data_IF_463377269405
#
_entry.id   IF_463377269405
#
_cell.length_a   1.000
_cell.length_b   1.000
_cell.length_c   1.000
_cell.angle_alpha   90.00
_cell.angle_beta   90.00
_cell.angle_gamma   90.00
#
_symmetry.space_group_name_H-M   'P 1'
#
loop_
_entity.id
_entity.type
_entity.pdbx_description
1 polymer ?
#
# COMPACT_ATOMS: atom_id res chain seq x y z
N UNK A 1 30.98 -32.98 17.62
CA UNK A 1 30.57 -31.52 17.96
C UNK A 1 31.97 -30.51 17.31
N UNK A 2 31.86 -29.34 16.75
CA UNK A 2 30.62 -28.53 16.64
C UNK A 2 30.16 -29.14 15.10
N UNK A 3 30.30 -28.48 14.40
CA UNK A 3 29.03 -27.04 14.28
C UNK A 3 28.22 -26.91 13.46
N UNK A 4 27.29 -26.77 13.41
CA UNK A 4 25.96 -25.77 12.57
C UNK A 4 25.69 -24.31 12.36
N UNK A 5 26.21 -23.62 13.21
CA UNK A 5 25.47 -22.73 13.28
C UNK A 5 25.71 -21.39 11.88
N UNK A 6 26.64 -21.79 10.82
CA UNK A 6 26.94 -21.22 9.83
C UNK A 6 25.82 -20.51 8.79
N UNK A 7 25.41 -21.89 8.72
CA UNK A 7 24.44 -21.76 7.44
C UNK A 7 22.86 -20.94 7.36
N UNK A 8 22.24 -20.68 8.59
CA UNK A 8 21.28 -19.76 8.19
C UNK A 8 21.53 -18.05 8.10
N UNK A 9 22.30 -18.09 8.95
CA UNK A 9 22.89 -16.50 8.83
C UNK A 9 23.13 -15.88 6.88
N UNK A 10 23.97 -16.98 6.66
CA UNK A 10 24.92 -17.06 5.05
C UNK A 10 23.10 -16.71 4.20
N UNK A 11 22.14 -17.69 4.10
CA UNK A 11 20.61 -17.91 3.54
C UNK A 11 19.99 -16.51 3.73
N UNK A 12 20.29 -15.92 5.27
CA UNK A 12 19.30 -14.49 5.50
C UNK A 12 20.41 -13.50 4.15
N UNK A 13 21.70 -13.11 4.54
CA UNK A 13 22.76 -12.19 3.91
C UNK A 13 22.12 -12.26 2.15
N UNK A 14 22.18 -13.84 1.72
CA UNK A 14 21.85 -13.77 0.44
C UNK A 14 20.44 -13.89 0.11
N UNK A 15 19.76 -13.44 0.81
CA UNK A 15 18.05 -13.58 0.61
C UNK A 15 18.26 -11.57 0.64
N UNK A 16 18.76 -10.90 1.06
CA UNK A 16 18.90 -9.71 1.12
C UNK A 16 20.22 -8.64 -0.19
N UNK A 17 20.65 -10.08 -0.42
CA UNK A 17 21.56 -9.44 -1.63
C UNK A 17 21.42 -9.32 -3.07
N UNK A 18 20.26 -11.00 -2.86
CA UNK A 18 19.12 -10.81 -4.58
C UNK A 18 18.02 -9.83 -4.03
N UNK A 19 17.31 -9.38 -3.13
CA UNK A 19 16.76 -8.31 -3.09
C UNK A 19 17.19 -7.38 -3.25
N UNK A 20 18.37 -6.76 -2.76
CA UNK A 20 19.14 -5.43 -2.97
C UNK A 20 19.50 -5.10 -4.64
N UNK A 21 19.69 -6.63 -4.93
CA UNK A 21 20.06 -6.70 -6.31
C UNK A 21 18.91 -6.15 -7.20
N UNK A 22 17.89 -7.39 -6.93
CA UNK A 22 16.78 -7.32 -7.68
C UNK A 22 15.92 -5.69 -7.57
N UNK A 23 15.74 -5.15 -6.49
CA UNK A 23 15.62 -3.64 -6.34
C UNK A 23 16.62 -2.53 -6.91
N UNK A 24 17.62 -2.66 -7.19
CA UNK A 24 18.58 -2.05 -7.56
C UNK A 24 18.51 -2.06 -9.37
N UNK A 25 18.26 -3.33 -9.28
CA UNK A 25 18.49 -3.83 -10.64
C UNK A 25 16.93 -3.29 -11.74
N UNK A 26 15.34 -3.49 -10.78
CA UNK A 26 14.52 -3.03 -11.06
C UNK A 26 14.31 -1.28 -11.48
N UNK A 27 15.29 -0.27 -10.22
CA UNK A 27 15.58 0.69 -10.31
C UNK A 27 16.13 1.20 -11.81
N UNK A 28 17.19 0.55 -12.23
CA UNK A 28 17.85 0.35 -13.20
C UNK A 28 17.30 0.40 -14.61
N UNK A 29 16.44 -0.73 -14.41
CA UNK A 29 15.55 -1.59 -15.87
C UNK A 29 14.56 -0.08 -15.72
N UNK A 30 14.12 0.28 -14.89
CA UNK A 30 12.64 1.33 -14.73
C UNK A 30 13.51 2.78 -15.45
N UNK A 31 14.90 3.18 -15.40
CA UNK A 31 15.55 4.13 -15.63
C UNK A 31 15.85 4.02 -16.60
N UNK A 32 15.93 2.69 -17.98
CA UNK A 32 16.16 2.90 -19.18
C UNK A 32 14.94 2.87 -19.92
N UNK A 33 13.24 2.02 -19.36
CA UNK A 33 12.45 1.70 -20.01
C UNK A 33 11.79 3.22 -19.71
N UNK A 34 11.96 3.98 -19.03
CA UNK A 34 11.31 5.12 -18.77
C UNK A 34 12.30 6.62 -18.41
N UNK A 35 13.15 6.83 -19.90
CA UNK A 35 13.83 7.64 -19.32
C UNK A 35 13.74 9.37 -19.32
N UNK A 36 12.61 9.48 -19.35
CA UNK A 36 11.92 10.98 -18.79
C UNK A 36 11.27 11.04 -17.45
N UNK A 37 11.90 9.85 -16.79
CA UNK A 37 11.64 10.15 -14.90
C UNK A 37 13.19 10.03 -14.15
N UNK A 38 14.13 9.61 -15.43
CA UNK A 38 15.47 9.53 -14.59
C UNK A 38 16.84 9.81 -15.84
N UNK A 39 16.14 10.46 -16.82
CA UNK A 39 17.41 10.65 -17.74
C UNK A 39 18.64 11.66 -17.05
N UNK A 40 19.49 11.45 -18.04
CA UNK A 40 20.92 12.56 -17.71
C UNK A 40 20.53 13.93 -16.94
N UNK A 41 20.75 13.83 -16.24
CA UNK A 41 20.98 15.71 -15.69
C UNK A 41 21.93 16.17 -16.45
N UNK A 42 21.12 16.63 -17.50
CA UNK A 42 21.73 17.77 -18.53
C UNK A 42 21.78 18.85 -17.58
N UNK A 43 23.44 19.47 -17.77
CA UNK A 43 23.99 20.48 -16.84
C UNK A 43 22.82 21.58 -17.24
N UNK A 44 21.75 22.37 -16.76
CA UNK A 44 20.94 23.11 -17.10
C UNK A 44 21.33 24.34 -16.25
N UNK A 45 21.90 25.32 -16.95
CA UNK A 45 22.27 26.47 -16.84
C UNK A 45 21.10 27.57 -16.38
N UNK A 46 20.73 27.52 -15.33
CA UNK A 46 19.34 28.53 -15.14
C UNK A 46 18.01 28.02 -14.41
N UNK A 47 17.21 28.66 -14.35
CA UNK A 47 15.65 27.93 -13.44
C UNK A 47 14.90 26.62 -14.27
N UNK A 48 15.15 25.98 -13.94
CA UNK A 48 13.84 24.53 -14.46
C UNK A 48 13.14 24.28 -13.66
N UNK A 49 11.54 24.96 -14.06
CA UNK A 49 10.57 23.54 -13.68
C UNK A 49 9.74 22.77 -14.78
N UNK A 50 9.49 21.67 -13.92
CA UNK A 50 9.22 20.21 -14.13
C UNK A 50 8.12 19.69 -13.44
N UNK A 51 7.07 18.88 -13.85
CA UNK A 51 6.39 17.99 -12.92
C UNK A 51 6.73 17.27 -12.75
N UNK A 52 6.02 16.89 -11.23
CA UNK A 52 6.95 15.91 -10.76
C UNK A 52 6.09 14.70 -11.77
N UNK A 53 5.07 14.32 -11.74
CA UNK A 53 4.70 13.16 -12.95
C UNK A 53 3.63 13.70 -14.06
N UNK A 54 4.11 14.07 -15.01
CA UNK A 54 3.62 13.87 -16.39
C UNK A 54 2.08 13.75 -16.74
N UNK A 55 1.92 12.15 -16.33
CA UNK A 55 0.58 12.07 -16.07
C UNK A 55 -0.31 12.10 -14.89
N UNK A 56 -1.66 13.09 -14.64
CA UNK A 56 -2.12 13.01 -13.57
C UNK A 56 -3.02 12.58 -13.35
N UNK A 57 -3.03 11.72 -12.71
CA UNK A 57 -4.60 10.66 -12.50
C UNK A 57 -5.77 11.52 -11.89
N UNK A 58 -7.24 11.25 -12.67
CA UNK A 58 -7.95 12.12 -11.94
C UNK A 58 -8.57 11.64 -10.52
N UNK A 59 -8.71 12.97 -9.77
CA UNK A 59 -8.32 12.81 -8.15
C UNK A 59 -7.56 12.34 -7.60
N UNK A 60 -6.51 12.77 -7.84
CA UNK A 60 -5.34 13.40 -7.50
C UNK A 60 -5.09 14.81 -8.23
N UNK A 61 -3.65 15.60 -7.66
CA UNK A 61 -3.74 16.69 -7.94
C UNK A 61 -1.97 16.71 -8.54
N UNK A 62 -1.87 17.77 -9.99
CA UNK A 62 -0.42 18.45 -10.14
C UNK A 62 0.56 18.44 -8.95
N UNK A 63 1.92 18.46 -8.84
CA UNK A 63 2.87 18.80 -8.00
C UNK A 63 3.92 19.24 -9.14
N UNK A 64 4.44 20.05 -9.35
CA UNK A 64 5.59 21.17 -9.98
C UNK A 64 7.13 20.63 -8.94
N UNK A 65 8.32 20.52 -9.53
CA UNK A 65 9.26 20.33 -9.14
C UNK A 65 10.19 22.10 -10.12
N UNK A 66 9.95 22.73 -8.99
CA UNK A 66 11.43 23.94 -9.35
C UNK A 66 12.80 23.58 -8.74
N UNK A 67 13.63 23.90 -10.22
CA UNK A 67 15.24 23.77 -9.46
C UNK A 67 15.97 24.75 -9.88
N UNK A 68 16.51 25.70 -8.60
CA UNK A 68 17.15 26.78 -8.91
C UNK A 68 18.46 26.42 -9.13
N UNK A 69 19.04 26.64 -10.54
CA UNK A 69 20.46 26.96 -11.15
C UNK A 69 20.62 28.13 -11.68
N UNK A 70 20.09 29.17 -10.90
CA UNK A 70 20.80 30.59 -11.05
C UNK A 70 21.66 31.71 -10.00
N UNK A 71 22.16 32.12 -10.39
CA UNK A 71 23.31 32.95 -9.33
C UNK A 71 22.96 33.25 -7.85
N UNK A 72 21.28 33.71 -7.97
CA UNK A 72 21.11 34.12 -6.86
C UNK A 72 19.70 33.19 -6.55
N UNK A 73 18.56 33.57 -5.39
CA UNK A 73 17.66 33.19 -4.74
C UNK A 73 16.29 33.62 -5.54
N UNK A 74 15.19 32.75 -6.11
CA UNK A 74 14.16 32.91 -6.82
C UNK A 74 12.99 33.16 -5.74
N UNK A 75 12.14 34.64 -5.33
CA UNK A 75 11.20 34.33 -5.26
C UNK A 75 9.95 34.48 -6.04
N UNK A 76 9.23 33.18 -5.68
CA UNK A 76 8.23 33.58 -6.46
C UNK A 76 6.90 34.43 -5.90
N UNK A 77 6.20 35.06 -6.72
CA UNK A 77 4.72 35.99 -6.58
C UNK A 77 4.08 35.30 -5.96
N UNK A 78 3.55 35.58 -4.55
CA UNK A 78 2.25 35.67 -3.61
C UNK A 78 1.26 35.86 -4.40
N UNK A 79 0.35 35.58 -5.06
CA UNK A 79 -0.75 35.35 -5.51
C UNK A 79 -2.14 34.92 -5.22
N UNK A 80 -1.87 34.81 -3.80
CA UNK A 80 -3.32 33.90 -3.35
C UNK A 80 -4.67 34.77 -3.55
N UNK A 81 -5.74 34.28 -4.20
CA UNK A 81 -6.32 32.95 -4.17
C UNK A 81 -5.51 32.55 -5.39
N UNK A 82 -4.71 33.06 -6.26
CA UNK A 82 -4.76 32.37 -7.25
C UNK A 82 -3.31 31.60 -7.24
N UNK A 83 -2.94 30.47 -7.74
CA UNK A 83 -1.30 29.53 -7.69
C UNK A 83 0.02 30.60 -7.99
N UNK A 84 1.24 30.77 -7.81
CA UNK A 84 1.99 31.47 -8.35
C UNK A 84 2.31 31.03 -10.07
N UNK A 85 1.81 30.25 -10.69
CA UNK A 85 1.92 30.12 -11.58
C UNK A 85 0.38 30.37 -12.99
N UNK A 86 0.92 30.71 -13.89
CA UNK A 86 -0.49 31.03 -14.90
C UNK A 86 -0.74 29.43 -15.29
N UNK A 87 -1.99 29.12 -15.30
CA UNK A 87 -2.35 28.03 -15.71
C UNK A 87 -3.22 27.80 -16.91
N UNK A 88 -2.62 27.57 -17.98
CA UNK A 88 -3.07 27.23 -19.38
C UNK A 88 -4.05 25.64 -19.02
N UNK A 89 -4.98 25.62 -20.13
CA UNK A 89 -5.47 24.42 -20.68
C UNK A 89 -5.23 24.19 -21.80
N UNK A 90 -4.54 23.11 -22.44
CA UNK A 90 -4.40 23.06 -24.02
C UNK A 90 -5.30 22.18 -24.53
N UNK A 91 -6.31 23.22 -25.64
CA UNK A 91 -7.26 22.60 -26.78
C UNK A 91 -6.91 21.70 -27.48
N UNK A 92 -7.89 20.81 -28.21
CA UNK A 92 -7.51 19.89 -29.40
C UNK A 92 -6.71 20.65 -30.60
N UNK A 93 -6.99 21.83 -30.63
CA UNK A 93 -6.05 22.62 -31.70
C UNK A 93 -4.39 22.66 -31.16
N UNK A 94 -4.39 22.53 -29.87
CA UNK A 94 -3.09 23.49 -29.26
C UNK A 94 -3.47 24.81 -29.18
N UNK A 95 -4.32 25.29 -28.76
CA UNK A 95 -4.48 26.75 -28.79
C UNK A 95 -4.37 26.55 -26.99
N UNK A 96 -4.00 27.59 -26.22
CA UNK A 96 -3.80 27.44 -24.55
C UNK A 96 -5.08 28.83 -24.59
N UNK A 97 -5.80 28.07 -22.94
CA UNK A 97 -6.81 28.42 -22.87
C UNK A 97 -6.19 28.97 -21.25
N UNK A 98 -6.35 29.93 -21.12
CA UNK A 98 -5.69 30.52 -19.71
C UNK A 98 -7.35 30.20 -18.85
N UNK A 99 -6.58 29.80 -17.65
CA UNK A 99 -7.52 29.35 -16.23
C UNK A 99 -7.64 30.16 -15.34
N UNK A 100 -8.37 30.59 -14.50
CA UNK A 100 -8.29 31.58 -13.32
C UNK A 100 -9.23 30.77 -11.92
N UNK A 101 -9.27 31.45 -10.90
CA UNK A 101 -9.94 31.26 -9.91
C UNK A 101 -9.56 31.66 -8.31
N UNK A 102 -10.79 32.30 -7.92
CA UNK A 102 -11.06 33.11 -6.54
C UNK A 102 -10.87 31.65 -5.52
N UNK A 103 -11.54 30.22 -5.79
CA UNK A 103 -11.39 29.41 -4.61
C UNK A 103 -10.46 28.13 -4.79
N UNK A 104 -9.81 27.82 -3.55
CA UNK A 104 -8.97 27.22 -2.77
C UNK A 104 -10.11 25.66 -2.23
N UNK A 105 -9.73 24.52 -2.77
CA UNK A 105 -10.04 23.46 -2.09
C UNK A 105 -9.42 23.10 -0.22
N UNK A 106 -8.00 23.92 -0.11
CA UNK A 106 -7.36 24.03 1.11
C UNK A 106 -6.44 25.15 1.23
N UNK A 107 -5.98 25.70 2.23
CA UNK A 107 -5.45 27.15 2.62
C UNK A 107 -4.12 26.99 0.96
N UNK A 108 -4.08 27.83 0.38
CA UNK A 108 -3.23 28.22 -0.56
C UNK A 108 -2.14 29.36 0.78
N UNK A 109 -0.82 28.43 0.72
CA UNK A 109 0.49 29.16 1.49
C UNK A 109 1.78 29.91 0.37
N UNK A 110 2.20 30.74 0.52
CA UNK A 110 3.12 31.31 -0.46
C UNK A 110 4.19 30.88 -0.19
N UNK A 111 4.82 30.13 -1.12
CA UNK A 111 6.05 29.57 -1.42
C UNK A 111 6.99 30.70 -1.69
N UNK A 112 7.71 31.42 -0.61
CA UNK A 112 8.27 32.49 -0.81
C UNK A 112 9.69 32.64 -0.95
N UNK A 113 10.30 31.45 -1.36
CA UNK A 113 11.93 31.82 -1.73
C UNK A 113 12.44 30.59 -2.10
N UNK A 114 13.29 30.33 -3.15
CA UNK A 114 14.42 29.56 -3.39
C UNK A 114 15.68 29.33 -3.67
N UNK A 115 16.35 29.22 -2.21
CA UNK A 115 17.31 29.27 -2.67
C UNK A 115 18.49 28.90 -3.66
N UNK A 116 19.44 29.55 -3.71
CA UNK A 116 20.61 28.72 -4.85
C UNK A 116 20.84 27.55 -4.97
N UNK A 117 21.12 26.84 -6.07
CA UNK A 117 21.53 25.59 -5.96
C UNK A 117 20.53 24.27 -5.66
N UNK A 118 19.19 25.10 -4.83
CA UNK A 118 18.15 24.25 -4.04
C UNK A 118 16.78 23.94 -5.05
N UNK A 119 15.71 22.68 -4.63
CA UNK A 119 14.76 23.03 -5.24
C UNK A 119 13.73 22.83 -4.11
N UNK A 120 12.48 23.56 -4.81
CA UNK A 120 11.19 23.26 -3.92
C UNK A 120 9.81 22.75 -5.08
N UNK A 121 8.94 21.92 -3.82
CA UNK A 121 7.82 21.71 -4.56
C UNK A 121 6.91 22.74 -4.52
N UNK A 122 6.59 22.98 -6.09
CA UNK A 122 4.78 23.79 -5.92
C UNK A 122 3.73 22.81 -6.14
N UNK A 123 3.06 22.73 -4.74
CA UNK A 123 1.83 21.33 -4.40
C UNK A 123 0.84 22.64 -4.64
N UNK A 124 0.36 22.45 -6.03
CA UNK A 124 -1.20 22.59 -6.80
C UNK A 124 -2.76 21.89 -6.12
N UNK A 125 -2.14 20.99 -5.23
CA UNK A 125 -3.85 20.61 -4.60
C UNK A 125 -4.37 21.51 -4.31
N UNK A 126 -4.00 23.09 -3.68
CA UNK A 126 -5.39 23.99 -3.30
C UNK A 126 -6.00 24.47 -4.13
N UNK A 127 -6.11 24.00 -5.71
CA UNK A 127 -6.43 24.53 -6.95
C UNK A 127 -6.82 23.26 -7.91
N UNK A 128 -6.97 21.65 -7.09
CA UNK A 128 -7.43 20.61 -7.90
C UNK A 128 -9.15 20.59 -7.99
N UNK A 129 -9.59 21.31 -7.60
CA UNK A 129 -10.82 21.20 -8.07
C UNK A 129 -11.67 22.73 -9.03
N UNK A 130 -10.91 23.52 -8.67
CA UNK A 130 -11.07 25.06 -9.66
C UNK A 130 -10.23 24.83 -10.99
N UNK A 131 -9.03 24.94 -10.81
CA UNK A 131 -8.41 24.57 -12.12
C UNK A 131 -8.23 23.28 -12.57
N UNK A 132 -7.97 22.04 -11.87
CA UNK A 132 -7.50 20.57 -12.61
C UNK A 132 -8.58 19.99 -12.70
N UNK A 133 -9.77 20.03 -12.60
CA UNK A 133 -11.06 19.00 -12.44
C UNK A 133 -11.03 18.26 -13.75
N UNK A 134 -11.08 19.07 -15.09
CA UNK A 134 -11.22 18.55 -16.75
C UNK A 134 -10.51 17.44 -16.98
N UNK A 135 -10.53 16.45 -17.21
CA UNK A 135 -9.38 15.93 -18.42
C UNK A 135 -8.52 16.77 -19.19
N UNK A 136 -7.39 16.19 -19.54
CA UNK A 136 -6.84 16.68 -21.12
C UNK A 136 -5.26 16.76 -20.79
N UNK A 137 -4.63 18.42 -21.30
CA UNK A 137 -2.86 18.71 -21.23
C UNK A 137 -3.38 19.88 -21.26
N UNK A 138 -2.46 19.93 -19.93
CA UNK A 138 -2.38 21.36 -19.03
C UNK A 138 -0.83 21.81 -19.59
N UNK A 139 -0.76 23.38 -19.63
CA UNK A 139 0.56 23.78 -19.80
C UNK A 139 0.65 24.85 -18.22
N UNK A 140 1.66 25.19 -17.35
CA UNK A 140 1.68 25.87 -16.33
C UNK A 140 2.98 27.07 -16.86
N UNK A 141 3.02 28.29 -16.40
CA UNK A 141 4.08 29.06 -17.06
C UNK A 141 4.45 30.00 -15.46
N UNK A 142 6.12 29.75 -15.00
CA UNK A 142 6.41 30.58 -14.21
C UNK A 142 7.16 31.71 -14.83
N UNK A 143 6.45 33.20 -14.13
CA UNK A 143 7.27 34.24 -14.99
C UNK A 143 8.67 34.63 -13.46
N UNK A 144 9.55 34.57 -13.86
CA UNK A 144 10.52 35.09 -13.24
C UNK A 144 10.93 36.36 -13.36
N UNK A 145 10.92 37.38 -12.17
CA UNK A 145 11.34 38.63 -12.40
C UNK A 145 12.95 38.35 -12.24
N UNK A 146 13.26 39.18 -13.13
CA UNK A 146 14.86 39.41 -13.00
C UNK A 146 15.27 41.09 -13.38
N UNK A 147 16.58 41.18 -12.53
CA UNK A 147 16.65 42.51 -12.33
C UNK A 147 16.71 43.76 -13.70
N UNK A 148 16.36 45.13 -13.54
CA UNK A 148 16.09 46.05 -14.25
C UNK A 148 16.44 45.95 -15.76
N UNK A 149 15.82 46.05 -16.37
CA UNK A 149 16.65 45.35 -17.89
C UNK A 149 16.33 44.36 -18.72
N UNK A 150 16.16 43.51 -18.32
CA UNK A 150 16.22 42.16 -18.81
C UNK A 150 14.74 41.59 -18.85
N UNK A 151 14.46 41.17 -20.37
CA UNK A 151 12.82 40.15 -20.42
C UNK A 151 13.22 39.83 -19.06
N UNK A 152 11.37 39.02 -18.31
CA UNK A 152 10.94 38.22 -17.21
C UNK A 152 11.37 36.56 -18.25
N UNK A 153 11.66 35.79 -17.04
CA UNK A 153 12.12 34.74 -17.66
C UNK A 153 10.97 33.78 -17.56
N UNK A 154 10.34 32.93 -18.49
CA UNK A 154 8.84 32.03 -18.47
C UNK A 154 9.82 30.78 -18.15
N UNK A 155 9.66 30.61 -17.59
CA UNK A 155 9.82 28.56 -17.20
C UNK A 155 8.12 28.07 -17.12
N UNK A 156 8.35 26.86 -18.32
CA UNK A 156 7.30 26.40 -18.99
C UNK A 156 7.43 24.68 -18.29
N UNK A 157 6.11 24.19 -17.95
CA UNK A 157 5.79 22.83 -17.52
C UNK A 157 4.79 22.56 -18.03
N UNK A 158 4.50 21.18 -19.02
CA UNK A 158 3.29 20.67 -19.07
C UNK A 158 2.87 19.31 -18.74
N UNK A 159 1.73 18.78 -18.35
CA UNK A 159 1.72 17.51 -18.02
C UNK A 159 -0.17 16.98 -18.25
N UNK A 160 -0.20 15.77 -18.33
CA UNK A 160 -1.67 15.69 -18.55
C UNK A 160 -2.73 14.96 -17.59
N UNK A 161 -4.16 15.58 -17.16
CA UNK A 161 -4.99 14.88 -16.15
C UNK A 161 -5.83 13.80 -16.95
N UNK A 162 -5.31 12.89 -16.63
CA UNK A 162 -6.51 11.66 -17.79
C UNK A 162 -7.26 11.05 -16.52
N UNK A 163 -8.68 10.49 -17.03
CA UNK A 163 -9.56 9.66 -16.38
C UNK A 163 -8.73 8.10 -15.97
N UNK A 164 -9.45 7.98 -14.66
CA UNK A 164 -8.74 6.62 -13.81
C UNK A 164 -9.49 5.55 -14.81
N UNK A 165 -8.57 4.63 -15.26
CA UNK A 165 -9.11 3.06 -15.90
C UNK A 165 -9.75 2.34 -14.76
N UNK A 166 -10.48 1.66 -15.71
CA UNK A 166 -11.99 0.41 -15.07
C UNK A 166 -11.57 0.08 -13.54
N UNK A 167 -10.29 -0.40 -13.41
CA UNK A 167 -9.72 -0.93 -12.11
C UNK A 167 -9.87 -0.16 -11.39
N UNK A 168 -9.45 1.15 -11.37
CA UNK A 168 -9.50 2.11 -10.37
C UNK A 168 -10.96 2.57 -10.22
N UNK A 169 -11.63 2.56 -10.88
CA UNK A 169 -13.26 3.19 -11.09
C UNK A 169 -13.62 2.12 -10.01
N UNK A 170 -13.58 1.18 -10.37
CA UNK A 170 -14.31 -0.27 -9.84
C UNK A 170 -13.44 -0.36 -7.84
N UNK A 171 -12.17 -0.24 -7.95
CA UNK A 171 -11.58 0.11 -6.33
C UNK A 171 -11.73 0.68 -6.03
N UNK A 172 -12.12 2.03 -6.24
CA UNK A 172 -12.70 3.60 -5.73
C UNK A 172 -14.20 2.99 -5.16
N UNK A 173 -14.97 2.56 -6.10
CA UNK A 173 -16.85 2.52 -6.15
C UNK A 173 -16.85 1.55 -5.06
N UNK A 174 -16.49 0.20 -5.26
CA UNK A 174 -16.54 -0.60 -4.15
C UNK A 174 -15.65 -1.27 -2.78
N UNK A 175 -14.50 -0.20 -2.52
CA UNK A 175 -13.29 -0.22 -1.50
C UNK A 175 -12.88 0.80 -0.74
N UNK A 176 -12.64 2.03 -1.72
CA UNK A 176 -12.08 2.94 -1.11
C UNK A 176 -13.20 3.85 -0.57
N UNK A 177 -14.22 4.21 -1.56
CA UNK A 177 -15.52 5.05 -1.66
C UNK A 177 -16.63 4.54 -0.17
N UNK A 178 -16.57 3.12 -0.05
CA UNK A 178 -17.84 2.96 1.16
C UNK A 178 -16.64 2.93 2.41
N UNK A 179 -15.19 2.71 2.03
CA UNK A 179 -14.34 2.76 3.47
C UNK A 179 -14.29 3.83 4.21
N UNK A 180 -14.09 5.21 3.28
CA UNK A 180 -13.84 6.68 3.74
C UNK A 180 -15.02 6.98 3.90
N UNK A 181 -16.15 7.06 3.32
CA UNK A 181 -17.33 7.39 3.80
C UNK A 181 -18.36 6.68 5.46
N UNK A 182 -17.71 5.34 5.90
CA UNK A 182 -18.04 4.90 6.59
C UNK A 182 -16.65 5.10 8.02
N UNK A 183 -15.84 5.46 7.80
CA UNK A 183 -15.37 5.75 8.37
C UNK A 183 -15.20 7.32 8.93
N UNK A 184 -15.83 8.18 8.10
CA UNK A 184 -16.32 9.08 8.64
C UNK A 184 -17.93 8.89 8.97
N UNK A 185 -18.69 8.49 8.92
CA UNK A 185 -19.84 7.80 9.71
C UNK A 185 -19.33 7.87 11.17
N UNK A 186 -18.56 7.03 10.82
CA UNK A 186 -18.36 6.65 12.73
C UNK A 186 -17.50 7.62 13.27
N UNK A 187 -16.47 8.46 12.75
CA UNK A 187 -15.77 9.51 13.60
C UNK A 187 -16.86 10.23 13.75
N UNK A 188 -17.81 10.52 13.05
CA UNK A 188 -18.96 11.94 12.84
C UNK A 188 -19.31 11.66 14.29
N UNK A 189 -19.75 10.22 15.09
CA UNK A 189 -20.21 9.83 16.02
C UNK A 189 -20.14 10.30 17.33
N UNK A 190 -18.12 10.50 17.31
CA UNK A 190 -17.75 10.56 17.90
C UNK A 190 -16.85 12.18 18.33
N UNK A 191 -16.68 12.30 19.57
CA UNK A 191 -16.97 13.84 19.99
C UNK A 191 -15.15 14.85 19.54
N UNK A 192 -14.47 13.76 18.98
CA UNK A 192 -13.03 13.50 19.10
C UNK A 192 -12.61 13.28 17.46
N UNK A 193 -14.05 12.83 16.82
CA UNK A 193 -13.75 12.51 15.49
C UNK A 193 -12.47 11.28 15.19
N UNK A 194 -12.87 10.31 16.44
CA UNK A 194 -11.89 9.62 16.30
C UNK A 194 -11.32 8.47 15.47
N UNK A 195 -10.01 8.45 14.59
CA UNK A 195 -9.78 7.45 13.31
C UNK A 195 -9.36 6.06 13.80
N UNK A 196 -8.89 6.27 15.01
CA UNK A 196 -8.27 4.78 15.84
C UNK A 196 -9.85 4.12 16.01
N UNK A 197 -10.85 4.47 16.87
CA UNK A 197 -11.90 3.73 16.80
C UNK A 197 -12.98 3.53 15.37
N UNK A 198 -13.06 4.30 14.87
CA UNK A 198 -13.23 4.29 13.50
C UNK A 198 -12.57 2.83 12.36
N UNK A 199 -11.47 3.19 12.67
CA UNK A 199 -10.63 1.94 11.86
C UNK A 199 -11.11 0.60 12.87
N UNK A 200 -11.08 0.53 14.04
CA UNK A 200 -11.69 -0.53 14.35
C UNK A 200 -12.98 -1.18 14.70
N UNK A 201 -14.14 -0.29 13.93
CA UNK A 201 -15.27 -0.04 14.05
C UNK A 201 -15.29 -1.33 12.66
N UNK A 202 -14.76 -0.18 11.78
CA UNK A 202 -14.92 -0.99 10.12
C UNK A 202 -13.86 -2.42 9.84
N UNK A 203 -12.90 -2.83 10.62
CA UNK A 203 -12.25 -3.78 10.53
C UNK A 203 -13.09 -4.91 11.52
N UNK A 204 -14.01 -4.81 12.46
CA UNK A 204 -14.91 -5.62 12.96
C UNK A 204 -16.13 -5.95 11.89
N UNK A 205 -16.79 -4.79 11.19
CA UNK A 205 -17.73 -4.92 10.62
C UNK A 205 -17.24 -5.97 8.96
N UNK A 206 -16.02 -5.59 8.61
CA UNK A 206 -15.47 -6.09 7.22
C UNK A 206 -15.29 -7.60 7.95
N UNK A 207 -14.65 -8.07 9.12
CA UNK A 207 -14.49 -9.15 9.42
C UNK A 207 -15.95 -10.24 9.73
N UNK A 208 -17.10 -9.32 10.21
CA UNK A 208 -18.69 -9.78 10.18
C UNK A 208 -18.79 -10.17 8.88
N UNK A 209 -19.16 -9.17 7.69
CA UNK A 209 -19.01 -9.54 6.79
C UNK A 209 -18.65 -10.69 6.01
N UNK A 210 -16.81 -10.66 6.12
CA UNK A 210 -16.85 -11.78 5.61
C UNK A 210 -16.27 -13.20 6.25
N UNK A 211 -16.96 -13.39 7.79
CA UNK A 211 -17.34 -14.50 8.10
C UNK A 211 -17.72 -15.97 7.62
N UNK A 212 -18.71 -15.73 7.18
CA UNK A 212 -19.18 -16.75 6.20
C UNK A 212 -18.44 -17.72 5.27
N UNK A 213 -17.67 -16.63 4.28
CA UNK A 213 -16.53 -17.31 3.06
C UNK A 213 -15.08 -17.37 4.05
N UNK A 214 -14.96 -16.47 4.95
CA UNK A 214 -13.52 -17.03 5.77
C UNK A 214 -13.76 -18.15 6.50
N UNK A 215 -14.36 -18.32 7.22
CA UNK A 215 -15.35 -19.93 7.86
C UNK A 215 -15.02 -21.43 6.62
N UNK A 216 -15.12 -21.08 5.62
CA UNK A 216 -15.69 -22.23 4.81
C UNK A 216 -13.92 -22.52 3.90
N UNK A 217 -13.13 -20.84 3.86
CA UNK A 217 -11.87 -21.48 3.72
C UNK A 217 -10.94 -21.79 4.80
N UNK A 218 -11.10 -21.85 5.76
CA UNK A 218 -11.06 -22.62 6.83
C UNK A 218 -11.01 -23.99 7.25
N UNK A 219 -12.13 -24.11 6.65
CA UNK A 219 -12.55 -25.84 7.10
C UNK A 219 -11.64 -26.30 5.75
N UNK A 220 -11.44 -25.91 4.26
CA UNK A 220 -10.69 -26.49 4.00
C UNK A 220 -9.08 -26.52 3.70
N UNK A 221 -8.97 -25.90 4.57
CA UNK A 221 -7.25 -25.90 4.53
C UNK A 221 -7.32 -27.06 5.69
N UNK A 222 -7.99 -27.27 6.69
CA UNK A 222 -7.97 -28.32 8.01
C UNK A 222 -8.11 -29.65 7.25
N UNK A 223 -9.45 -29.74 5.71
CA UNK A 223 -9.02 -30.79 4.88
C UNK A 223 -8.20 -30.98 4.77
N UNK A 224 -7.50 -29.78 4.05
CA UNK A 224 -5.68 -30.10 3.08
C UNK A 224 -4.83 -30.81 4.44
N UNK A 225 -4.76 -30.11 5.53
CA UNK A 225 -4.13 -30.91 6.50
C UNK A 225 -4.21 -32.19 6.88
N UNK A 226 -5.35 -32.77 7.14
CA UNK A 226 -5.92 -34.28 7.39
C UNK A 226 -5.04 -34.77 5.96
N UNK A 227 -4.81 -34.41 5.20
CA UNK A 227 -4.42 -35.10 4.07
C UNK A 227 -2.91 -35.37 3.62
N UNK A 228 -2.11 -34.35 4.89
CA UNK A 228 -1.03 -33.92 4.72
C UNK A 228 -0.04 -35.12 4.93
N UNK A 229 -0.06 -36.13 5.21
CA UNK A 229 0.55 -37.77 5.44
C UNK A 229 0.54 -37.96 3.98
N UNK A 230 -0.76 -38.73 3.46
CA UNK A 230 -0.79 -39.01 1.97
C UNK A 230 -0.18 -37.82 1.08
N UNK A 231 0.06 -36.98 1.12
CA UNK A 231 0.78 -36.11 0.03
C UNK A 231 2.46 -36.23 0.72
N UNK A 232 2.39 -36.22 1.52
CA UNK A 232 4.38 -36.83 2.25
C UNK A 232 4.31 -38.45 1.33
N UNK A 233 4.08 -39.31 1.44
CA UNK A 233 3.67 -40.42 0.96
C UNK A 233 3.69 -40.42 -0.57
N UNK A 234 3.31 -39.88 -1.15
CA UNK A 234 2.89 -39.67 -2.55
C UNK A 234 4.72 -39.22 -3.30
N UNK A 235 4.89 -38.19 -2.21
CA UNK A 235 6.54 -37.23 -2.52
C UNK A 235 7.41 -38.16 -2.27
N UNK A 236 7.47 -39.50 -1.11
CA UNK A 236 8.51 -40.01 -0.60
C UNK A 236 8.71 -40.86 -2.38
N UNK A 237 7.13 -41.31 -2.99
CA UNK A 237 7.34 -42.56 -4.01
C UNK A 237 7.40 -41.87 -5.59
N UNK A 238 6.96 -40.44 -5.26
CA UNK A 238 7.22 -39.94 -7.42
C UNK A 238 8.75 -38.85 -6.85
N UNK A 239 9.77 -39.09 -5.65
CA UNK A 239 10.34 -37.53 -6.12
C UNK A 239 11.27 -37.62 -6.93
N UNK A 240 11.61 -38.82 -8.01
CA UNK A 240 12.28 -38.71 -9.18
C UNK A 240 11.46 -38.34 -10.55
N UNK A 241 10.04 -38.01 -10.05
CA UNK A 241 9.22 -38.26 -11.45
C UNK A 241 8.21 -36.96 -11.00
N UNK A 242 8.22 -35.83 -11.19
CA UNK A 242 7.19 -34.49 -10.88
C UNK A 242 5.96 -34.44 -11.53
N UNK A 243 6.11 -35.12 -12.86
CA UNK A 243 4.97 -34.88 -13.51
C UNK A 243 3.96 -35.74 -13.17
N UNK A 244 4.10 -37.04 -12.43
CA UNK A 244 3.11 -38.12 -12.02
C UNK A 244 2.94 -37.91 -10.33
N UNK A 245 3.55 -36.72 -9.98
CA UNK A 245 3.63 -36.76 -8.75
C UNK A 245 2.66 -35.66 -8.93
N UNK A 246 2.91 -35.07 -9.47
CA UNK A 246 1.59 -33.45 -9.64
C UNK A 246 0.67 -34.13 -9.74
N UNK A 247 0.09 -35.44 -10.66
CA UNK A 247 -1.08 -35.83 -11.52
C UNK A 247 -1.43 -36.93 -10.65
N UNK A 248 -0.87 -37.18 -9.30
CA UNK A 248 -1.40 -38.39 -8.31
C UNK A 248 -1.63 -37.36 -6.65
N UNK A 249 -1.48 -35.90 -6.88
CA UNK A 249 -1.15 -35.13 -5.89
C UNK A 249 -3.01 -34.30 -6.16
N UNK A 250 -3.25 -34.12 -7.72
CA UNK A 250 -4.29 -33.69 -8.27
C UNK A 250 -5.08 -34.54 -8.16
N UNK A 251 -5.21 -36.19 -8.31
CA UNK A 251 -6.08 -37.12 -8.53
C UNK A 251 -6.64 -37.03 -6.75
N UNK A 252 -5.59 -37.00 -5.51
CA UNK A 252 -6.20 -37.28 -4.07
C UNK A 252 -6.93 -35.93 -3.84
N UNK A 253 -6.30 -35.26 -4.23
CA UNK A 253 -7.89 -34.09 -4.08
C UNK A 253 -8.86 -33.77 -4.64
N UNK A 254 -9.13 -34.49 -5.74
CA UNK A 254 -10.25 -35.00 -6.54
C UNK A 254 -11.37 -35.81 -5.79
N UNK A 255 -9.81 -36.97 -5.41
CA UNK A 255 -10.70 -38.08 -4.77
C UNK A 255 -11.64 -37.71 -3.53
N UNK A 256 -11.08 -36.72 -2.51
CA UNK A 256 -11.32 -36.08 -1.36
C UNK A 256 -11.88 -34.93 -1.51
N UNK A 257 -11.99 -34.50 -2.24
CA UNK A 257 -12.95 -33.39 -3.05
C UNK A 257 -12.77 -32.13 -2.55
N UNK A 258 -11.16 -31.76 -2.42
CA UNK A 258 -10.80 -30.63 -1.64
C UNK A 258 -10.00 -29.73 -2.57
N UNK A 259 -10.49 -28.42 -2.06
CA UNK A 259 -9.87 -27.35 -3.32
C UNK A 259 -8.91 -26.75 -2.64
N UNK A 260 -7.26 -26.55 -3.35
CA UNK A 260 -6.31 -26.02 -2.69
C UNK A 260 -6.76 -24.33 -2.44
N UNK A 261 -7.20 -23.87 -3.86
CA UNK A 261 -7.50 -22.13 -3.42
C UNK A 261 -8.27 -21.91 -2.09
N UNK A 262 -9.15 -22.80 -1.60
CA UNK A 262 -9.57 -22.57 -0.12
C UNK A 262 -8.94 -21.94 0.56
N UNK A 263 -7.09 -22.73 0.48
CA UNK A 263 -6.38 -22.04 1.73
C UNK A 263 -5.78 -20.73 1.26
N UNK A 264 -5.73 -20.15 0.23
CA UNK A 264 -5.65 -19.17 -0.18
C UNK A 264 -6.61 -17.79 -0.08
N UNK A 265 -7.74 -18.12 -0.25
CA UNK A 265 -8.78 -17.28 -0.26
C UNK A 265 -8.78 -16.39 0.55
N UNK A 266 -8.19 -16.13 1.94
CA UNK A 266 -8.70 -15.26 2.74
C UNK A 266 -7.59 -14.17 2.75
N UNK A 267 -6.47 -14.50 1.84
CA UNK A 267 -5.45 -13.76 1.69
C UNK A 267 -5.52 -13.02 0.47
N UNK A 268 -5.94 -13.31 -0.32
CA UNK A 268 -6.75 -12.92 -1.37
C UNK A 268 -7.60 -11.89 -1.28
N UNK A 269 -8.74 -11.88 -0.59
CA UNK A 269 -9.52 -11.14 -0.10
C UNK A 269 -8.75 -10.07 1.18
N UNK A 270 -8.13 -10.42 1.96
CA UNK A 270 -7.68 -9.60 2.69
C UNK A 270 -6.71 -8.43 2.16
N UNK A 271 -6.11 -8.46 0.72
CA UNK A 271 -5.39 -7.73 0.43
C UNK A 271 -5.96 -6.59 -0.51
N UNK A 272 -7.49 -6.64 -0.80
CA UNK A 272 -7.88 -5.36 -1.32
C UNK A 272 -8.27 -4.88 -0.33
N UNK A 273 -8.79 -5.18 0.49
CA UNK A 273 -9.24 -4.52 1.80
C UNK A 273 -8.12 -3.47 2.43
N UNK A 274 -6.71 -4.40 2.86
CA UNK A 274 -5.52 -3.38 3.52
C UNK A 274 -5.10 -2.53 2.40
N UNK A 275 -5.08 -2.78 1.09
CA UNK A 275 -4.50 -1.41 0.47
C UNK A 275 -5.85 -0.54 0.21
N UNK A 276 -6.91 -0.65 0.49
CA UNK A 276 -8.18 -0.04 0.42
C UNK A 276 -7.94 1.39 1.29
N UNK A 277 -7.92 0.54 2.18
CA UNK A 277 -7.49 1.06 3.94
C UNK A 277 -6.16 2.09 3.45
N UNK A 278 -5.02 1.67 2.70
CA UNK A 278 -4.07 2.17 2.94
C UNK A 278 -4.08 3.54 2.13
N UNK A 279 -4.30 3.23 1.01
CA UNK A 279 -5.22 4.91 -0.15
C UNK A 279 -6.43 5.48 1.01
N UNK A 280 -7.35 5.32 1.68
CA UNK A 280 -8.42 6.15 2.79
C UNK A 280 -7.71 6.67 3.38
N UNK A 281 -6.38 6.18 3.90
CA UNK A 281 -5.90 7.14 4.97
C UNK A 281 -4.67 7.81 4.20
N UNK A 282 -4.40 7.42 2.78
CA UNK A 282 -3.20 8.25 2.32
C UNK A 282 -3.92 9.35 1.89
N UNK A 283 -5.38 9.04 1.00
CA UNK A 283 -5.36 9.82 0.01
C UNK A 283 -6.57 10.94 0.52
N UNK A 284 -7.12 10.06 2.04
CA UNK A 284 -8.66 11.13 2.62
C UNK A 284 -8.52 11.48 3.95
N UNK A 285 -6.80 11.26 4.47
CA UNK A 285 -6.46 12.34 5.41
C UNK A 285 -6.66 13.60 5.20
N UNK A 286 -6.73 14.34 4.25
CA UNK A 286 -7.28 15.51 4.13
C UNK A 286 -8.74 15.60 2.96
N UNK A 287 -9.89 15.19 4.14
CA UNK A 287 -11.10 15.00 3.56
C UNK A 287 -11.26 15.94 2.29
N UNK A 288 -11.15 17.41 2.07
CA UNK A 288 -11.11 18.40 1.03
C UNK A 288 -11.13 17.99 0.36
N UNK A 289 -9.54 17.72 0.21
CA UNK A 289 -8.55 17.08 -1.11
C UNK A 289 -9.26 15.68 -1.42
N UNK A 290 -10.12 14.89 -1.00
CA UNK A 290 -10.65 13.72 -1.32
C UNK A 290 -12.32 13.79 -1.42
N UNK A 291 -13.06 14.80 -1.86
CA UNK A 291 -14.25 15.11 -2.63
C UNK A 291 -14.79 13.96 -3.24
N UNK A 292 -13.91 13.83 -4.34
CA UNK A 292 -14.18 12.28 -5.51
C UNK A 292 -14.72 11.27 -4.71
N UNK A 293 -13.83 11.01 -3.36
CA UNK A 293 -14.31 9.58 -2.43
C UNK A 293 -15.29 10.08 -1.97
N UNK A 294 -15.80 11.31 -1.66
CA UNK A 294 -16.83 10.97 -0.88
C UNK A 294 -18.57 11.21 -1.62
N UNK A 295 -19.54 10.70 -0.73
CA UNK A 295 -20.57 10.75 -0.58
C UNK A 295 -21.51 12.45 -0.50
N UNK A 296 -22.75 12.36 -1.35
CA UNK A 296 -22.97 13.99 -1.42
C UNK A 296 -23.15 14.78 0.02
N UNK A 297 -24.04 13.61 0.93
CA UNK A 297 -23.45 14.21 2.62
C UNK A 297 -22.82 15.02 2.91
N UNK A 298 -20.65 14.40 2.47
CA UNK A 298 -19.99 14.78 2.78
C UNK A 298 -19.08 14.96 2.57
N UNK A 299 -19.55 15.72 1.62
CA UNK A 299 -18.90 16.56 0.44
C UNK A 299 -18.41 18.04 0.81
N UNK A 300 -19.20 18.65 2.27
CA UNK A 300 -19.09 19.88 2.72
C UNK A 300 -18.51 19.60 4.28
N UNK A 301 -17.88 18.73 4.22
CA UNK A 301 -17.64 18.47 5.77
C UNK A 301 -16.01 19.02 5.67
N UNK A 302 -16.06 20.21 6.86
CA UNK A 302 -14.93 21.02 7.22
C UNK A 302 -14.02 20.91 8.59
N UNK A 303 -14.36 19.03 8.77
CA UNK A 303 -13.74 18.96 9.95
C UNK A 303 -12.60 17.92 9.23
N UNK A 304 -11.68 17.18 10.42
CA UNK A 304 -10.76 16.67 9.97
C UNK A 304 -10.29 15.40 10.60
N UNK A 305 -10.05 14.57 10.63
CA UNK A 305 -10.18 13.23 11.18
C UNK A 305 -9.06 13.59 12.73
N UNK A 306 -9.50 13.19 13.79
CA UNK A 306 -8.44 12.92 15.09
C UNK A 306 -7.59 11.66 14.80
N UNK A 307 -6.19 12.20 14.29
CA UNK A 307 -5.80 11.35 14.26
C UNK A 307 -4.70 10.53 15.17
N UNK A 308 -4.74 11.38 17.03
CA UNK A 308 -4.22 10.42 18.32
C UNK A 308 -4.96 9.26 18.65
N UNK A 309 -4.48 8.44 18.68
CA UNK A 309 -4.90 7.52 19.23
C UNK A 309 -4.20 6.64 20.34
N UNK A 310 -4.27 6.66 21.68
CA UNK A 310 -3.23 5.70 22.57
C UNK A 310 -2.15 6.40 22.45
N UNK A 311 -2.12 8.07 21.84
CA UNK A 311 -0.64 8.57 22.54
C UNK A 311 0.39 8.09 21.06
N UNK A 312 -0.77 7.96 19.86
CA UNK A 312 0.33 7.86 18.17
C UNK A 312 -0.48 8.52 17.68
N UNK A 313 0.18 9.01 16.94
CA UNK A 313 -0.32 9.31 15.46
C UNK A 313 -0.62 8.41 14.18
N UNK A 314 -1.81 8.21 14.05
CA UNK A 314 -2.19 7.23 12.96
C UNK A 314 -1.56 7.43 11.56
N UNK A 315 -1.38 8.64 11.18
CA UNK A 315 -0.80 8.82 9.95
C UNK A 315 0.12 8.66 9.56
N UNK A 316 1.21 8.30 11.13
CA UNK A 316 3.13 8.26 11.20
C UNK A 316 3.15 6.98 11.49
N UNK A 317 3.92 5.97 10.56
CA UNK A 317 4.83 4.80 11.14
C UNK A 317 5.13 4.52 12.57
N UNK A 318 4.32 3.98 13.28
CA UNK A 318 4.78 3.58 14.93
C UNK A 318 5.80 2.45 14.99
N UNK A 319 6.81 2.93 14.31
CA UNK A 319 7.93 1.94 14.70
C UNK A 319 7.91 1.28 15.43
N UNK A 320 8.13 1.81 16.58
CA UNK A 320 7.97 0.69 18.30
C UNK A 320 7.11 -0.42 18.58
N UNK A 321 5.73 0.24 18.75
CA UNK A 321 4.61 -0.21 18.87
C UNK A 321 4.25 -1.98 17.87
N UNK A 322 3.99 -1.17 16.80
CA UNK A 322 2.93 -1.91 15.82
C UNK A 322 3.88 -3.15 14.96
N UNK A 323 4.84 -2.99 14.87
CA UNK A 323 6.09 -4.06 14.41
C UNK A 323 6.13 -5.14 15.21
N UNK A 324 6.93 -5.32 16.24
CA UNK A 324 6.70 -6.52 17.15
C UNK A 324 5.54 -6.83 17.70
N UNK A 325 4.87 -5.89 17.88
CA UNK A 325 3.41 -6.60 18.06
C UNK A 325 2.82 -7.54 16.59
N UNK A 326 2.74 -6.68 15.94
CA UNK A 326 2.14 -7.77 14.73
C UNK A 326 3.41 -9.01 14.47
N UNK A 327 4.08 -8.63 14.63
CA UNK A 327 5.18 -10.32 14.49
C UNK A 327 5.09 -11.24 15.61
N UNK A 328 4.56 -10.83 17.10
CA UNK A 328 4.07 -11.92 17.85
C UNK A 328 2.34 -12.14 17.74
N UNK A 329 1.57 -11.35 17.03
CA UNK A 329 0.44 -11.66 16.83
C UNK A 329 0.39 -12.34 15.75
N UNK A 330 0.82 -12.53 14.34
CA UNK A 330 0.99 -13.02 13.11
C UNK A 330 1.71 -14.57 13.76
N UNK A 331 2.50 -14.19 14.37
CA UNK A 331 3.13 -15.72 15.01
C UNK A 331 2.22 -16.60 15.88
N UNK A 332 1.72 -16.35 16.72
CA UNK A 332 0.17 -16.68 17.61
C UNK A 332 -0.64 -17.04 16.18
N UNK A 333 -0.78 -16.40 15.43
CA UNK A 333 -2.18 -16.65 14.70
C UNK A 333 -1.60 -18.28 13.38
N UNK A 334 -0.67 -17.69 13.03
CA UNK A 334 0.68 -19.09 12.25
C UNK A 334 0.68 -20.20 13.57
N UNK A 335 1.21 -20.15 14.42
CA UNK A 335 1.09 -21.17 15.31
C UNK A 335 -0.32 -22.43 15.58
N UNK A 336 -0.94 -21.35 15.76
CA UNK A 336 -2.44 -21.51 16.22
C UNK A 336 -3.21 -22.61 14.68
N UNK A 337 -2.90 -22.00 13.62
CA UNK A 337 -3.72 -22.49 12.64
C UNK A 337 -2.64 -23.97 12.09
N UNK A 338 -1.31 -24.03 12.85
CA UNK A 338 -0.44 -25.14 12.27
C UNK A 338 0.09 -26.26 13.23
N UNK A 339 -0.61 -25.36 14.71
CA UNK A 339 -0.79 -26.96 16.05
C UNK A 339 -1.45 -28.25 15.82
N UNK A 340 -2.70 -27.87 14.76
CA UNK A 340 -3.30 -29.24 14.65
C UNK A 340 -2.76 -29.95 13.66
N UNK A 341 -2.10 -29.49 12.83
CA UNK A 341 -1.49 -30.48 11.77
C UNK A 341 -0.92 -31.17 12.72
N UNK A 342 0.29 -31.04 13.59
CA UNK A 342 0.91 -31.34 14.10
C UNK A 342 0.35 -32.26 14.93
N UNK A 343 -0.36 -32.22 16.43
CA UNK A 343 -0.94 -32.44 17.35
C UNK A 343 -1.46 -34.08 16.80
N UNK A 344 -2.02 -34.02 15.29
CA UNK A 344 -2.50 -35.44 14.81
C UNK A 344 -1.35 -36.31 13.84
N UNK A 345 -0.53 -35.47 13.66
CA UNK A 345 0.68 -36.65 13.49
C UNK A 345 1.58 -37.03 14.42
N UNK A 346 1.54 -36.43 15.65
CA UNK A 346 2.09 -37.21 16.85
C UNK A 346 1.56 -38.28 17.07
N UNK A 347 -0.13 -38.73 16.96
CA UNK A 347 -0.67 -39.61 17.72
C UNK A 347 -0.54 -41.06 16.69
N UNK A 348 -0.11 -40.82 15.23
CA UNK A 348 0.00 -41.81 14.50
C UNK A 348 1.14 -42.61 14.47
N UNK A 349 2.38 -42.14 15.79
CA UNK A 349 2.68 -43.18 16.13
C UNK A 349 4.24 -43.14 15.72
N UNK A 350 4.71 -42.26 14.72
CA UNK A 350 6.26 -42.25 13.88
C UNK A 350 6.81 -41.32 14.27
N UNK A 351 7.97 -41.11 15.34
CA UNK A 351 8.69 -40.31 15.61
C UNK A 351 10.17 -41.10 15.31
N UNK A 352 10.21 -40.52 13.61
CA UNK A 352 11.38 -40.81 12.91
C UNK A 352 12.68 -39.88 13.29
N UNK A 353 13.30 -39.93 13.83
CA UNK A 353 14.67 -38.42 13.54
C UNK A 353 15.40 -38.51 12.39
N UNK A 354 14.36 -37.33 11.72
CA UNK A 354 15.06 -36.90 10.52
C UNK A 354 15.83 -36.01 10.65
N UNK A 355 17.37 -36.01 10.88
CA UNK A 355 18.66 -35.72 10.72
C UNK A 355 19.03 -35.87 8.94
N UNK A 356 18.35 -34.98 8.11
CA UNK A 356 18.76 -34.70 6.66
C UNK A 356 17.46 -33.91 5.96
N UNK A 357 17.78 -32.97 5.25
CA UNK A 357 17.78 -32.00 4.62
C UNK A 357 16.18 -31.80 4.52
N UNK A 358 15.78 -30.49 5.16
CA UNK A 358 14.29 -29.83 5.48
C UNK A 358 13.76 -29.77 3.96
N UNK A 359 12.55 -30.53 3.95
CA UNK A 359 11.70 -30.66 2.90
C UNK A 359 10.85 -29.71 2.16
N UNK A 360 10.70 -29.54 0.84
CA UNK A 360 9.95 -27.97 0.49
C UNK A 360 8.73 -27.87 0.97
N UNK A 361 8.14 -28.94 1.52
CA UNK A 361 6.93 -28.83 2.09
C UNK A 361 7.20 -28.01 3.33
N UNK A 362 8.49 -28.41 4.16
CA UNK A 362 8.29 -27.83 5.91
C UNK A 362 9.42 -26.67 5.75
N UNK A 363 9.99 -26.13 4.45
CA UNK A 363 10.53 -25.28 4.13
C UNK A 363 9.27 -23.98 4.21
N UNK A 364 8.06 -24.52 3.18
CA UNK A 364 6.80 -23.64 3.11
C UNK A 364 6.27 -22.92 4.21
N UNK A 365 6.21 -24.42 4.99
CA UNK A 365 6.01 -24.34 6.49
C UNK A 365 6.35 -23.44 7.49
N UNK A 366 7.83 -23.34 7.42
CA UNK A 366 8.70 -22.70 8.29
C UNK A 366 8.78 -21.43 7.35
N UNK A 367 8.79 -21.36 6.53
CA UNK A 367 8.24 -19.42 5.75
C UNK A 367 6.91 -18.85 6.03
N UNK A 368 6.19 -19.45 6.39
CA UNK A 368 4.68 -19.56 6.28
C UNK A 368 4.23 -18.91 8.24
N UNK A 369 5.52 -19.57 9.00
CA UNK A 369 5.22 -19.68 10.05
C UNK A 369 6.15 -18.52 10.89
N UNK A 370 7.44 -18.20 10.38
CA UNK A 370 8.58 -17.69 11.04
C UNK A 370 8.84 -16.25 9.67
N UNK A 371 8.88 -16.47 8.58
CA UNK A 371 9.16 -15.53 7.43
C UNK A 371 7.92 -14.48 6.94
N UNK A 372 6.57 -15.06 7.24
CA UNK A 372 5.75 -14.23 6.64
C UNK A 372 5.72 -13.27 8.06
N UNK A 373 5.41 -13.36 9.61
CA UNK A 373 5.55 -12.11 10.42
C UNK A 373 6.56 -11.52 10.90
N UNK A 374 7.90 -12.16 10.29
CA UNK A 374 8.72 -10.88 9.71
C UNK A 374 8.73 -10.07 8.95
N UNK A 375 8.17 -10.27 7.97
CA UNK A 375 7.93 -9.16 6.58
C UNK A 375 6.90 -8.22 6.67
N UNK A 376 5.67 -9.07 7.56
CA UNK A 376 4.77 -8.49 7.70
C UNK A 376 5.23 -7.03 8.91
N UNK A 377 5.96 -7.55 9.85
CA UNK A 377 6.74 -6.51 10.64
C UNK A 377 7.64 -5.28 10.26
N UNK A 378 8.53 -5.84 9.29
CA UNK A 378 9.65 -5.41 8.14
C UNK A 378 8.39 -3.81 7.77
N UNK A 379 7.34 -4.31 6.92
CA UNK A 379 6.09 -3.84 6.28
C UNK A 379 5.63 -2.58 7.22
N UNK A 380 5.88 -3.10 8.62
CA UNK A 380 4.88 -2.18 9.72
C UNK A 380 5.89 -0.59 9.92
N UNK A 381 7.21 -0.91 9.36
CA UNK A 381 7.86 -0.24 9.77
C UNK A 381 7.84 1.65 8.63
N UNK A 382 6.82 1.36 7.34
CA UNK A 382 7.10 1.75 6.59
C UNK A 382 5.45 2.06 5.87
N UNK A 383 4.70 1.78 6.76
CA UNK A 383 2.85 2.14 6.78
C UNK A 383 2.55 3.22 7.48
N UNK A 384 1.85 3.80 7.64
CA UNK A 384 1.01 4.23 8.74
C UNK A 384 0.88 3.68 9.88
N UNK A 385 0.79 3.92 11.34
CA UNK A 385 0.15 3.31 12.22
C UNK A 385 -1.69 3.13 12.29
N UNK A 386 -2.32 3.40 11.34
CA UNK A 386 -3.92 2.94 11.47
C UNK A 386 -3.72 2.05 10.31
N UNK A 387 -2.93 1.96 9.24
CA UNK A 387 -2.89 0.19 8.24
C UNK A 387 -2.11 -0.71 9.22
N UNK A 388 -1.29 -0.65 10.45
CA UNK A 388 -1.04 -1.61 11.55
C UNK A 388 -1.85 -1.86 12.91
N UNK A 389 -2.90 -0.97 12.52
CA UNK A 389 -4.20 -1.01 13.76
C UNK A 389 -4.94 -2.09 13.45
N UNK A 390 -5.23 -1.58 11.99
CA UNK A 390 -6.12 -2.39 11.09
C UNK A 390 -5.47 -3.96 11.15
N UNK A 391 -4.46 -4.25 10.51
CA UNK A 391 -3.92 -5.18 11.00
C UNK A 391 -3.86 -6.14 12.14
N UNK A 392 -3.32 -5.11 13.05
CA UNK A 392 -3.67 -5.93 14.69
C UNK A 392 -4.93 -6.57 15.34
N UNK A 393 -5.73 -6.06 14.72
CA UNK A 393 -7.23 -5.91 14.79
C UNK A 393 -8.06 -7.25 14.08
N UNK A 394 -7.46 -7.09 12.87
CA UNK A 394 -7.21 -7.97 11.73
C UNK A 394 -7.21 -9.59 12.21
N UNK A 395 -5.84 -9.53 12.59
CA UNK A 395 -5.36 -10.83 12.92
C UNK A 395 -6.19 -11.34 14.50
N UNK A 396 -6.29 -10.29 15.32
CA UNK A 396 -6.82 -10.80 16.56
C UNK A 396 -8.29 -11.34 16.16
N UNK A 397 -9.25 -10.96 15.12
CA UNK A 397 -10.15 -11.18 15.39
C UNK A 397 -10.12 -12.81 14.65
N UNK A 398 -8.83 -13.12 13.84
CA UNK A 398 -8.69 -14.30 13.28
C UNK A 398 -8.38 -15.27 13.61
N UNK A 399 -7.30 -14.96 15.08
CA UNK A 399 -7.28 -15.68 16.94
C UNK A 399 -8.31 -16.08 17.15
N UNK A 400 -9.06 -15.47 17.53
CA UNK A 400 -10.68 -15.56 18.07
C UNK A 400 -11.49 -16.43 17.28
N UNK A 401 -11.82 -16.75 15.82
CA UNK A 401 -12.28 -17.32 14.80
C UNK A 401 -11.38 -18.55 14.81
N UNK A 402 -10.06 -18.82 14.73
CA UNK A 402 -9.66 -19.93 14.65
C UNK A 402 -9.89 -20.62 15.89
N UNK A 403 -9.44 -20.01 17.31
CA UNK A 403 -10.20 -20.91 18.48
C UNK A 403 -11.61 -21.47 18.06
N UNK A 404 -12.60 -20.83 17.83
CA UNK A 404 -14.04 -20.74 17.87
C UNK A 404 -13.78 -22.17 16.76
N UNK A 405 -13.38 -22.00 15.46
CA UNK A 405 -13.07 -23.30 14.78
C UNK A 405 -12.55 -24.37 15.01
N UNK A 406 -11.70 -24.29 15.98
CA UNK A 406 -10.96 -25.41 16.52
C UNK A 406 -10.52 -25.98 17.82
N UNK A 407 -11.83 -25.62 18.50
CA UNK A 407 -12.46 -25.68 19.54
C UNK A 407 -12.73 -27.13 20.21
N UNK A 408 -12.74 -28.10 18.83
CA UNK A 408 -13.38 -29.67 19.26
C UNK A 408 -12.13 -29.93 18.80
N UNK A 409 -11.01 -29.80 18.51
CA UNK A 409 -9.68 -30.50 18.31
C UNK A 409 -8.62 -30.03 19.01
N UNK A 410 -8.74 -28.83 19.72
CA UNK A 410 -7.82 -28.42 20.57
C UNK A 410 -7.92 -28.99 22.16
N UNK A 411 -9.02 -29.30 22.17
CA UNK A 411 -9.52 -30.45 23.61
C UNK A 411 -8.83 -31.63 23.05
#
# INVERSE_FOLDING_TARGET
>A
MPSSKVDTRFKFAQFFLIFALVYVGSKVVLSIIFPSQFGPESQVTGAVLKPVDASVKGGHHPELTLLNKTEGDIVLPDRCPMPPVDVFRVSESGKLEPLSTDETVVPCVPLTEIKKDDRAKIDLSPWKYSLFDAYGEYEVRLQLAKPEGQEPETLTARFTMYEPGAITKIFRTFITKPFLNFLILTASLLSDHNLGIAIIVLTILVKLALFFPTQHAMEGQKKLQNLQPKLDEIKKKHKSNPEQMNKEIMKLWKEHKVNPMQSCLPMLIQFPVLIGLFFVIRDGSILELSRHLLYEPYRHIAWGFGTNFLGLNLLEPSKYIFPPMLVVLQFVQMKLTFAIAKKKTANNGKKEEKKGELSQQEMQQRMMLYGLPVMIGVFAFQFPAAVALYWAISTLFAIVQQLVVNRKDLK
#
